data_IF_844239791118
#
_entry.id   IF_844239791118
#
_cell.length_a   1.000
_cell.length_b   1.000
_cell.length_c   1.000
_cell.angle_alpha   90.00
_cell.angle_beta   90.00
_cell.angle_gamma   90.00
#
_symmetry.space_group_name_H-M   'P 1'
#
loop_
_entity.id
_entity.type
_entity.pdbx_description
1 polymer ?
#
# COMPACT_ATOMS: atom_id res chain seq x y z
N UNK A 1 34.25 18.64 -10.75
CA UNK A 1 33.74 18.91 -9.86
C UNK A 1 32.18 18.54 -9.80
N UNK A 2 31.83 17.39 -10.24
CA UNK A 2 30.51 17.13 -10.37
C UNK A 2 29.07 17.02 -8.82
N UNK A 3 28.85 18.36 -8.96
CA UNK A 3 28.32 18.87 -7.88
C UNK A 3 26.66 17.59 -8.55
N UNK A 4 26.50 16.66 -7.37
CA UNK A 4 25.62 15.49 -7.17
C UNK A 4 24.20 16.36 -6.79
N UNK A 5 23.37 17.09 -7.77
CA UNK A 5 22.32 17.57 -7.40
C UNK A 5 21.07 16.46 -6.14
N UNK A 6 21.15 16.48 -5.17
CA UNK A 6 19.98 15.19 -4.73
C UNK A 6 18.79 15.89 -5.38
N UNK A 7 18.08 15.20 -5.94
CA UNK A 7 16.18 15.29 -6.44
C UNK A 7 16.13 15.42 -5.32
N UNK A 8 15.68 16.75 -4.55
CA UNK A 8 14.36 16.81 -3.66
C UNK A 8 13.24 16.29 -4.70
N UNK A 9 12.67 14.91 -4.82
CA UNK A 9 11.57 15.05 -5.06
C UNK A 9 10.44 15.37 -4.50
N UNK A 10 9.81 16.99 -4.61
CA UNK A 10 9.28 17.07 -3.91
C UNK A 10 7.48 15.84 -3.81
N UNK A 11 7.67 14.71 -2.69
CA UNK A 11 6.51 13.77 -3.29
C UNK A 11 5.93 14.19 -2.58
N UNK A 12 4.36 14.38 -2.86
CA UNK A 12 3.26 14.85 -2.02
C UNK A 12 3.18 14.56 -0.96
N UNK A 13 2.67 15.04 0.17
CA UNK A 13 2.88 14.68 1.41
C UNK A 13 1.81 13.34 1.86
N UNK A 14 2.55 12.44 2.20
CA UNK A 14 1.99 10.34 2.26
C UNK A 14 1.55 10.49 3.49
N UNK A 15 0.28 10.14 3.07
CA UNK A 15 -0.95 10.17 4.08
C UNK A 15 -1.16 9.27 4.78
N UNK A 16 -0.59 8.97 6.17
CA UNK A 16 -0.62 7.64 6.77
C UNK A 16 -2.13 7.24 7.09
N UNK A 17 -2.26 6.13 6.57
CA UNK A 17 -3.49 5.13 6.22
C UNK A 17 -3.28 3.88 7.41
N UNK A 18 -4.62 3.58 7.82
CA UNK A 18 -4.76 2.36 9.22
C UNK A 18 -4.83 1.00 7.30
N UNK A 19 -5.02 -0.32 8.66
CA UNK A 19 -5.35 -1.09 8.00
C UNK A 19 -6.90 -1.46 7.90
N UNK A 20 -7.74 -0.10 8.16
CA UNK A 20 -9.14 -0.07 8.02
C UNK A 20 -9.23 0.70 6.67
N UNK A 21 -8.66 1.62 6.48
CA UNK A 21 -8.44 2.53 5.14
C UNK A 21 -8.16 1.47 4.08
N UNK A 22 -6.81 0.84 3.97
CA UNK A 22 -6.13 -0.12 3.26
C UNK A 22 -7.14 -1.29 2.71
N UNK A 23 -8.29 -2.06 3.89
CA UNK A 23 -9.05 -2.73 3.36
C UNK A 23 -10.22 -1.89 2.25
N UNK A 24 -10.62 -0.89 2.58
CA UNK A 24 -11.53 -0.41 1.98
C UNK A 24 -10.75 0.39 0.60
N UNK A 25 -9.83 0.55 0.20
CA UNK A 25 -9.43 0.73 -0.93
C UNK A 25 -9.38 -0.88 -1.57
N UNK A 26 -8.86 -1.60 -0.82
CA UNK A 26 -8.87 -2.75 -1.78
C UNK A 26 -10.03 -3.33 -1.88
N UNK A 27 -11.33 -3.08 -1.08
CA UNK A 27 -12.40 -3.29 -1.88
C UNK A 27 -12.67 -2.32 -2.86
N UNK A 28 -12.62 -1.44 -2.51
CA UNK A 28 -13.17 -0.47 -3.79
C UNK A 28 -12.07 -0.93 -5.40
N UNK A 29 -11.14 -1.59 -5.24
CA UNK A 29 -10.09 -1.74 -5.98
C UNK A 29 -11.12 -3.43 -6.87
N UNK A 30 -11.50 -4.15 -5.85
CA UNK A 30 -12.01 -5.17 -6.08
C UNK A 30 -13.43 -5.01 -6.95
N UNK A 31 -14.38 -3.97 -6.27
CA UNK A 31 -15.47 -3.75 -6.92
C UNK A 31 -15.58 -3.26 -8.08
N UNK A 32 -14.92 -2.17 -8.53
CA UNK A 32 -14.23 -1.31 -9.91
C UNK A 32 -13.38 -2.53 -10.96
N UNK A 33 -12.80 -4.02 -10.15
CA UNK A 33 -12.28 -4.80 -11.53
C UNK A 33 -13.65 -5.68 -11.44
N UNK A 34 -15.06 -5.41 -10.69
CA UNK A 34 -15.94 -6.16 -10.56
C UNK A 34 -16.01 -7.89 -9.65
N UNK A 35 -14.67 -8.61 -9.68
CA UNK A 35 -14.68 -9.55 -8.30
C UNK A 35 -12.68 -9.61 -8.12
N UNK A 36 -13.14 -10.41 -6.68
CA UNK A 36 -11.88 -10.79 -6.18
C UNK A 36 -10.77 -11.29 -7.27
N UNK A 37 -11.26 -12.13 -8.56
CA UNK A 37 -10.26 -12.64 -9.27
C UNK A 37 -10.17 -12.47 -10.67
N UNK A 38 -10.70 -11.21 -10.52
CA UNK A 38 -10.41 -10.56 -11.93
C UNK A 38 -9.23 -9.29 -11.29
N UNK A 39 -9.50 -8.51 -9.91
CA UNK A 39 -8.65 -8.07 -9.50
C UNK A 39 -7.24 -8.68 -9.48
N UNK A 40 -7.49 -10.06 -8.64
CA UNK A 40 -5.99 -10.69 -8.64
C UNK A 40 -5.25 -11.09 -9.90
N UNK A 41 -6.07 -11.49 -10.89
CA UNK A 41 -5.58 -11.02 -12.64
C UNK A 41 -5.11 -10.21 -12.46
N UNK A 42 -5.76 -9.30 -12.63
CA UNK A 42 -5.50 -7.36 -13.17
C UNK A 42 -3.80 -7.24 -12.82
N UNK A 43 -3.91 -7.78 -11.28
CA UNK A 43 -2.83 -6.83 -10.51
C UNK A 43 -1.31 -8.27 -10.26
N UNK A 44 -1.55 -9.32 -10.82
CA UNK A 44 -0.95 -10.22 -10.41
C UNK A 44 -0.83 -10.65 -9.46
N UNK A 45 -1.42 -10.76 -8.19
CA UNK A 45 -1.70 -10.94 -6.87
C UNK A 45 -2.48 -12.73 -6.96
N UNK A 46 -2.16 -13.15 -5.57
CA UNK A 46 -3.15 -14.37 -5.32
C UNK A 46 -4.40 -13.82 -4.71
N UNK A 47 -5.54 -14.38 -5.46
CA UNK A 47 -6.83 -14.45 -5.23
C UNK A 47 -7.04 -15.30 -3.35
N UNK A 48 -6.43 -15.79 -2.95
CA UNK A 48 -6.18 -16.26 -1.57
C UNK A 48 -6.10 -15.24 -0.54
N UNK A 49 -4.94 -14.42 -1.30
CA UNK A 49 -4.40 -13.42 -0.71
C UNK A 49 -5.19 -12.33 -0.17
N UNK A 50 -5.68 -11.76 -1.07
CA UNK A 50 -6.89 -10.83 -1.35
C UNK A 50 -7.88 -11.14 -0.36
N UNK A 51 -8.43 -12.16 -0.22
CA UNK A 51 -9.58 -12.97 0.34
C UNK A 51 -9.25 -12.74 1.87
N UNK A 52 -8.16 -13.47 2.02
CA UNK A 52 -7.36 -13.54 3.38
C UNK A 52 -7.40 -11.93 4.31
N UNK A 53 -6.96 -10.81 3.43
CA UNK A 53 -7.02 -9.50 3.79
C UNK A 53 -7.97 -8.82 4.10
N UNK A 54 -9.13 -8.84 2.99
CA UNK A 54 -10.37 -8.34 3.39
C UNK A 54 -11.19 -8.88 4.18
N UNK A 55 -10.98 -10.02 4.74
CA UNK A 55 -11.55 -11.04 5.55
C UNK A 55 -10.57 -10.43 7.04
N UNK A 56 -9.74 -9.98 7.15
CA UNK A 56 -8.48 -9.24 8.42
C UNK A 56 -7.61 -10.75 8.73
N UNK A 57 -7.77 -11.91 8.05
CA UNK A 57 -7.39 -12.81 8.83
C UNK A 57 -5.64 -12.65 8.57
N UNK A 58 -5.13 -11.81 7.61
CA UNK A 58 -4.03 -11.82 7.34
C UNK A 58 -3.40 -10.10 7.05
N UNK A 59 -2.22 -9.67 7.34
CA UNK A 59 -1.96 -8.17 7.16
C UNK A 59 -1.49 -8.39 5.27
N UNK A 60 -1.83 -7.47 4.55
CA UNK A 60 -1.31 -7.07 3.36
C UNK A 60 -0.05 -7.46 2.95
N UNK A 61 0.17 -7.83 1.93
CA UNK A 61 2.13 -8.41 1.69
C UNK A 61 1.99 -6.66 0.99
N UNK A 62 3.53 -6.59 0.44
CA UNK A 62 3.94 -5.49 0.03
C UNK A 62 3.59 -5.46 -1.59
N UNK A 63 2.90 -6.63 -2.32
CA UNK A 63 2.58 -6.40 -3.28
C UNK A 63 1.07 -6.04 -4.08
N UNK A 64 0.32 -6.37 -2.68
CA UNK A 64 -1.13 -6.09 -2.35
C UNK A 64 -1.26 -4.63 -1.89
N UNK A 65 -0.03 -4.36 -1.37
CA UNK A 65 -0.34 -2.63 -1.13
C UNK A 65 0.10 -2.03 -2.18
N UNK A 66 0.68 -2.42 -3.10
CA UNK A 66 0.92 -1.47 -4.17
C UNK A 66 0.44 -1.77 -5.54
N UNK A 67 -0.58 -3.00 -5.50
CA UNK A 67 -1.63 -3.05 -6.57
C UNK A 67 -3.18 -1.72 -5.97
N UNK A 68 -3.03 -1.05 -4.41
CA UNK A 68 -4.18 -0.46 -4.48
C UNK A 68 -3.22 1.25 -4.11
N UNK A 69 -2.15 1.07 -4.88
CA UNK A 69 -1.36 2.41 -4.87
C UNK A 69 -0.43 2.90 -3.16
N UNK A 70 -0.52 1.83 -2.19
CA UNK A 70 -0.13 2.17 -1.14
C UNK A 70 1.48 1.65 -0.81
N UNK A 71 2.36 1.97 -0.04
CA UNK A 71 3.41 1.58 0.40
C UNK A 71 3.78 1.18 1.76
N UNK A 72 4.49 0.45 2.23
CA UNK A 72 4.58 0.53 4.59
C UNK A 72 5.74 1.28 4.42
N UNK A 73 6.01 2.33 5.10
CA UNK A 73 7.17 2.78 5.81
C UNK A 73 7.16 2.62 6.87
N UNK A 74 8.42 2.77 7.76
CA UNK A 74 8.27 3.15 8.90
C UNK A 74 8.46 4.87 9.23
N UNK A 75 7.73 5.01 10.09
CA UNK A 75 7.74 6.72 10.57
C UNK A 75 8.08 6.90 12.22
N UNK A 76 8.99 7.86 12.34
CA UNK A 76 8.91 8.55 13.48
C UNK A 76 8.41 9.49 13.86
N UNK A 77 7.44 9.31 14.89
CA UNK A 77 6.65 10.37 15.60
C UNK A 77 7.76 11.70 16.44
N UNK A 78 7.14 12.68 16.59
CA UNK A 78 8.01 13.61 17.30
C UNK A 78 9.25 14.07 17.08
N UNK A 79 9.86 13.84 16.34
CA UNK A 79 11.04 14.06 15.32
C UNK A 79 12.32 14.23 16.81
N UNK A 80 12.45 13.52 17.60
CA UNK A 80 14.17 13.24 18.04
C UNK A 80 14.02 12.05 18.18
N UNK A 81 15.09 11.21 17.43
CA UNK A 81 15.31 9.62 17.52
C UNK A 81 16.28 9.76 18.86
N UNK A 82 15.82 9.05 19.97
CA UNK A 82 16.91 8.61 20.89
C UNK A 82 17.32 7.57 20.79
N UNK A 83 18.69 7.22 20.28
CA UNK A 83 19.64 6.69 20.17
C UNK A 83 20.57 6.53 21.65
#
# INVERSE_FOLDING_TARGET
MSSTSAHVCASAPARVVSEVDVRTLLRQGVDEAGSRLAFAQLHGVNANDVSSVLTGRKAPSRSLLRSIGVTRALVIEGGVPVW
#
